data_IF_306768935552
#
_entry.id   IF_306768935552
#
_cell.length_a   1.000
_cell.length_b   1.000
_cell.length_c   1.000
_cell.angle_alpha   90.00
_cell.angle_beta   90.00
_cell.angle_gamma   90.00
#
_symmetry.space_group_name_H-M   'P 1'
#
loop_
_entity.id
_entity.type
_entity.pdbx_description
1 polymer ?
#
# COMPACT_ATOMS: atom_id res chain seq x y z
N UNK A 1 8.41 -0.06 -4.64
CA UNK A 1 8.85 1.08 -4.01
C UNK A 1 8.27 2.60 -4.55
N UNK A 2 8.18 2.40 -5.28
CA UNK A 2 7.39 3.80 -5.81
C UNK A 2 5.98 4.13 -4.58
N UNK A 3 5.06 2.79 -4.96
CA UNK A 3 3.95 2.62 -4.10
C UNK A 3 4.35 3.25 -2.53
N UNK A 4 5.22 2.76 -1.59
CA UNK A 4 5.72 3.41 -0.43
C UNK A 4 6.04 4.78 -0.68
N UNK A 5 6.44 5.13 -1.33
CA UNK A 5 7.01 6.47 -1.38
C UNK A 5 5.63 7.43 -1.88
N UNK A 6 4.96 7.50 -2.94
CA UNK A 6 3.95 7.91 -3.10
C UNK A 6 2.78 8.08 -1.55
N UNK A 7 2.31 6.67 -0.76
CA UNK A 7 1.65 6.98 -0.01
C UNK A 7 2.39 7.54 1.18
N UNK A 8 3.90 6.93 1.30
CA UNK A 8 4.54 8.00 2.68
C UNK A 8 4.39 9.52 2.31
N UNK A 9 4.48 9.96 0.78
CA UNK A 9 4.72 11.80 0.61
C UNK A 9 2.69 12.10 0.75
N UNK A 10 2.07 11.42 0.44
CA UNK A 10 0.78 12.06 0.49
C UNK A 10 0.34 11.98 2.04
N UNK A 11 -0.04 11.00 2.22
CA UNK A 11 -0.07 10.93 4.06
C UNK A 11 1.02 11.83 4.96
N UNK A 12 1.90 12.15 4.88
CA UNK A 12 3.13 13.08 5.21
C UNK A 12 2.54 14.76 4.63
N UNK A 13 1.77 15.12 3.59
CA UNK A 13 1.29 16.28 3.43
C UNK A 13 0.07 16.25 3.87
N UNK A 14 -0.84 15.20 4.42
CA UNK A 14 -2.33 15.41 4.75
C UNK A 14 -2.30 15.59 5.86
N UNK A 15 -1.07 14.62 6.88
CA UNK A 15 -0.62 14.78 8.24
C UNK A 15 0.09 16.04 8.58
N UNK A 16 0.33 16.57 7.90
CA UNK A 16 1.03 18.34 8.03
C UNK A 16 -0.13 19.17 8.19
N UNK A 17 -1.07 19.35 6.91
CA UNK A 17 -2.00 20.23 6.91
C UNK A 17 -2.98 20.12 8.15
N UNK A 18 -3.30 18.70 8.57
CA UNK A 18 -4.06 18.75 9.83
C UNK A 18 -3.66 18.55 10.86
N UNK A 19 -2.31 19.69 11.17
CA UNK A 19 -1.11 19.87 12.08
C UNK A 19 -1.04 18.77 12.98
N UNK A 20 -0.99 16.88 12.24
CA UNK A 20 -0.75 15.88 13.27
C UNK A 20 0.65 15.86 12.88
N UNK A 21 1.26 14.66 13.93
CA UNK A 21 2.67 14.19 13.49
C UNK A 21 2.70 13.64 12.18
N UNK A 22 3.25 14.24 11.38
CA UNK A 22 3.52 14.21 10.03
C UNK A 22 4.81 13.37 10.11
N UNK A 23 5.90 13.72 10.31
CA UNK A 23 7.08 12.62 10.57
C UNK A 23 6.96 11.19 11.00
N UNK A 24 5.80 10.62 12.00
CA UNK A 24 5.93 9.46 12.35
C UNK A 24 4.85 8.90 11.49
N UNK A 25 3.46 10.02 10.67
CA UNK A 25 3.20 9.29 9.86
C UNK A 25 3.69 9.16 8.22
N UNK A 26 4.74 9.90 7.76
CA UNK A 26 5.87 9.50 6.83
C UNK A 26 6.60 8.44 6.95
N UNK A 27 7.24 8.28 8.37
CA UNK A 27 8.38 6.95 8.24
C UNK A 27 7.84 5.77 8.21
N UNK A 28 6.28 6.01 9.12
CA UNK A 28 5.70 4.58 8.88
C UNK A 28 4.67 3.98 7.57
N UNK A 29 4.55 5.10 6.82
CA UNK A 29 3.91 5.21 5.41
C UNK A 29 5.14 4.87 4.47
N UNK A 30 6.31 4.89 4.94
CA UNK A 30 7.67 4.24 3.65
C UNK A 30 7.67 2.95 4.27
N UNK A 31 7.02 2.28 5.60
CA UNK A 31 7.56 1.02 6.43
C UNK A 31 6.54 -0.09 5.95
N UNK A 32 4.93 0.55 5.96
CA UNK A 32 3.96 -0.15 5.96
C UNK A 32 4.03 -1.32 5.17
N UNK A 33 4.72 -1.38 4.25
CA UNK A 33 4.41 -2.64 3.23
C UNK A 33 6.12 -3.36 3.34
N UNK A 34 6.69 -3.03 4.42
CA UNK A 34 7.91 -3.89 4.79
C UNK A 34 8.07 -5.35 4.02
N UNK A 35 7.58 -6.06 3.31
CA UNK A 35 7.74 -8.25 2.67
C UNK A 35 7.97 -8.00 2.21
N UNK A 36 8.99 -9.47 1.91
CA UNK A 36 9.94 -9.43 1.15
C UNK A 36 10.15 -10.91 0.31
N UNK A 37 8.54 -10.76 0.36
CA UNK A 37 7.58 -12.46 -1.01
C UNK A 37 6.87 -11.80 -1.68
N UNK A 38 6.91 -12.03 -2.87
CA UNK A 38 5.77 -11.93 -3.67
C UNK A 38 4.27 -13.17 -3.13
N UNK A 39 3.36 -11.94 -2.86
CA UNK A 39 2.33 -12.42 -2.45
C UNK A 39 1.04 -13.19 -3.33
N UNK A 40 1.46 -12.61 -4.63
CA UNK A 40 0.73 -13.52 -6.25
C UNK A 40 0.70 -15.03 -6.00
N UNK A 41 2.09 -15.66 -5.53
CA UNK A 41 2.90 -16.85 -5.27
C UNK A 41 2.93 -17.54 -3.93
N UNK A 42 3.12 -16.38 -2.81
CA UNK A 42 3.36 -17.08 -1.42
C UNK A 42 1.79 -16.89 -1.18
N UNK A 43 1.40 -18.33 -0.42
CA UNK A 43 0.17 -18.60 0.09
C UNK A 43 0.73 -18.88 1.50
N UNK A 44 0.01 -18.10 3.12
CA UNK A 44 0.23 -18.43 3.84
C UNK A 44 -1.02 -19.52 4.28
N UNK A 45 -0.79 -20.56 5.63
CA UNK A 45 -2.15 -21.13 5.82
C UNK A 45 -2.38 -20.84 7.15
N UNK A 46 -2.01 -19.50 7.51
CA UNK A 46 -2.36 -18.65 8.44
C UNK A 46 -3.41 -17.88 8.17
N UNK A 47 -3.15 -17.15 7.03
CA UNK A 47 -4.65 -16.21 6.89
C UNK A 47 -4.53 -15.66 5.23
N UNK A 48 -5.23 -14.80 5.12
CA UNK A 48 -5.18 -14.28 3.74
C UNK A 48 -3.39 -13.20 3.77
N UNK A 49 -3.35 -12.88 2.81
CA UNK A 49 -2.01 -11.58 2.39
C UNK A 49 -2.47 -10.37 3.14
N UNK A 50 -3.76 -9.63 3.15
CA UNK A 50 -3.79 -8.46 3.94
C UNK A 50 -3.90 -8.79 5.69
N UNK A 51 -4.20 -9.82 5.74
CA UNK A 51 -4.31 -10.46 7.19
C UNK A 51 -2.26 -10.26 7.90
N UNK A 52 -1.58 -11.01 7.26
CA UNK A 52 -0.39 -11.61 7.72
C UNK A 52 0.41 -10.61 7.49
N UNK A 53 0.93 -10.12 5.99
CA UNK A 53 1.38 -8.71 5.75
C UNK A 53 2.03 -7.34 6.37
N UNK A 54 0.85 -7.09 7.29
CA UNK A 54 0.76 -6.19 8.06
C UNK A 54 1.62 -6.52 9.50
N UNK A 55 1.84 -7.55 9.84
CA UNK A 55 2.81 -8.03 11.15
C UNK A 55 3.64 -7.95 10.71
N UNK A 56 3.89 -8.87 9.11
CA UNK A 56 5.26 -9.50 8.57
C UNK A 56 6.02 -8.15 8.28
N UNK A 57 5.37 -6.99 8.06
CA UNK A 57 6.20 -5.36 7.53
C UNK A 57 6.73 -5.00 9.25
N UNK A 58 5.70 -4.66 9.94
CA UNK A 58 5.82 -4.08 11.12
C UNK A 58 7.27 -5.02 11.92
N UNK A 59 7.17 -6.38 12.10
CA UNK A 59 8.69 -7.28 12.49
C UNK A 59 9.34 -6.88 11.55
N UNK A 60 9.40 -6.70 10.31
CA UNK A 60 11.02 -5.86 9.82
C UNK A 60 11.04 -4.74 9.77
N UNK A 61 10.29 -3.92 10.01
CA UNK A 61 10.25 -2.45 10.21
C UNK A 61 11.09 -2.28 12.13
N UNK A 62 10.71 -3.10 12.68
CA UNK A 62 11.50 -3.61 14.25
C UNK A 62 12.67 -3.95 14.17
N UNK A 63 13.17 -4.64 12.87
CA UNK A 63 14.74 -4.91 13.14
C UNK A 63 15.49 -4.28 12.36
N UNK A 64 15.11 -2.69 11.90
CA UNK A 64 15.68 -2.11 11.00
C UNK A 64 15.84 -0.29 11.38
N UNK A 65 14.50 -0.49 12.52
CA UNK A 65 14.74 1.25 13.15
C UNK A 65 13.87 1.06 14.36
N UNK A 66 13.93 1.87 15.17
CA UNK A 66 13.30 2.16 16.43
C UNK A 66 12.14 2.84 15.95
N UNK A 67 10.88 2.14 16.56
CA UNK A 67 9.21 2.67 16.11
C UNK A 67 8.85 2.86 17.46
N UNK A 68 8.03 4.34 17.54
CA UNK A 68 7.39 4.80 18.18
C UNK A 68 5.63 3.66 18.28
N UNK A 69 4.83 4.00 19.09
CA UNK A 69 3.32 3.32 19.33
C UNK A 69 2.76 3.80 18.51
N UNK A 70 2.89 4.96 17.56
CA UNK A 70 1.97 5.15 16.44
C UNK A 70 2.63 4.90 15.19
N UNK A 71 3.78 4.77 15.00
CA UNK A 71 4.58 4.28 14.01
C UNK A 71 4.04 2.46 13.82
N UNK A 72 4.54 1.98 14.95
CA UNK A 72 3.61 0.46 15.23
C UNK A 72 2.25 0.42 14.51
N UNK A 73 1.05 1.00 15.36
CA UNK A 73 -0.25 1.19 14.99
C UNK A 73 -0.75 1.70 13.43
N UNK A 74 0.10 2.53 12.84
CA UNK A 74 0.34 2.45 10.97
C UNK A 74 0.56 1.37 10.60
N UNK A 75 1.91 0.83 10.47
CA UNK A 75 2.01 -0.51 10.04
C UNK A 75 1.72 -1.24 10.68
N UNK A 76 0.82 -1.42 11.40
CA UNK A 76 0.16 -3.24 12.09
C UNK A 76 -1.31 -2.94 11.04
N UNK A 77 -1.69 -1.61 11.07
CA UNK A 77 -3.32 -1.40 10.84
C UNK A 77 -3.67 -0.69 9.35
N UNK A 78 -2.80 -0.56 8.46
CA UNK A 78 -3.09 0.32 7.66
C UNK A 78 -3.90 -0.59 6.22
N UNK A 79 -4.10 -1.95 6.50
CA UNK A 79 -4.84 -2.80 5.73
C UNK A 79 -6.38 -2.53 6.54
N UNK A 80 -6.82 -1.03 7.28
CA UNK A 80 -8.35 -1.27 7.87
C UNK A 80 -9.38 -1.46 6.57
N UNK A 81 -10.60 -1.90 6.98
CA UNK A 81 -11.41 -2.36 6.08
C UNK A 81 -11.19 -3.71 5.27
N UNK A 82 -10.08 -3.63 4.90
CA UNK A 82 -9.40 -5.27 4.72
C UNK A 82 -9.28 -6.33 6.24
N UNK A 83 -9.38 -5.59 6.84
CA UNK A 83 -9.09 -6.24 8.63
C UNK A 83 -9.81 -5.54 9.52
N UNK A 84 -10.21 -6.07 10.15
CA UNK A 84 -10.78 -5.84 11.47
C UNK A 84 -10.20 -4.68 12.11
N UNK A 85 -9.07 -5.03 12.38
CA UNK A 85 -8.10 -3.89 13.15
C UNK A 85 -8.28 -2.36 12.99
N UNK A 86 -9.00 -2.44 13.95
CA UNK A 86 -9.26 -0.54 13.99
C UNK A 86 -8.17 0.19 14.22
N UNK A 87 -7.84 0.86 13.39
CA UNK A 87 -6.72 2.41 13.46
C UNK A 87 -7.15 2.90 15.15
N UNK A 88 -6.03 3.20 16.18
CA UNK A 88 -6.21 3.83 17.00
C UNK A 88 -5.49 5.42 16.95
N UNK A 89 -5.02 5.81 16.01
CA UNK A 89 -4.49 6.79 15.80
C UNK A 89 -5.00 7.81 14.48
N UNK A 90 -5.32 8.48 13.96
CA UNK A 90 -5.79 9.41 12.56
C UNK A 90 -4.57 9.22 11.78
N UNK A 91 -3.41 9.15 12.22
CA UNK A 91 -2.30 9.50 11.12
C UNK A 91 -2.42 7.69 11.06
N UNK A 92 -3.13 6.61 11.78
CA UNK A 92 -2.69 5.55 11.05
C UNK A 92 -4.01 5.16 10.12
N UNK A 93 -5.19 6.25 9.99
CA UNK A 93 -6.24 6.46 9.29
C UNK A 93 -5.82 7.07 7.85
N UNK A 94 -4.88 8.02 7.87
CA UNK A 94 -4.74 8.33 6.82
C UNK A 94 -4.04 7.58 5.69
N UNK A 95 -3.17 7.18 6.35
CA UNK A 95 -1.86 5.99 5.90
C UNK A 95 -2.73 4.51 5.36
N UNK A 96 -3.63 4.43 6.02
CA UNK A 96 -4.81 2.99 5.42
C UNK A 96 -5.46 3.74 4.41
N UNK A 97 -5.88 4.85 4.04
CA UNK A 97 -7.08 5.27 3.18
C UNK A 97 -6.45 5.68 2.02
N UNK A 98 -4.68 6.46 2.17
CA UNK A 98 -4.12 6.46 1.12
C UNK A 98 -3.24 5.75 0.54
N UNK A 99 -2.90 4.68 1.35
CA UNK A 99 -2.51 3.26 0.73
C UNK A 99 -4.05 2.18 -0.33
N UNK A 100 -4.84 2.10 0.58
CA UNK A 100 -5.81 2.08 -0.66
C UNK A 100 -6.15 2.72 -1.76
N UNK A 101 -6.19 3.77 -1.21
CA UNK A 101 -6.29 4.92 -2.86
C UNK A 101 -5.19 4.08 -4.25
N UNK A 102 -3.91 4.52 -3.70
CA UNK A 102 -2.93 4.43 -4.57
C UNK A 102 -3.05 2.89 -4.74
N UNK A 103 -3.42 1.83 -4.20
CA UNK A 103 -2.93 0.63 -4.99
C UNK A 103 -4.67 0.71 -5.65
N UNK A 104 -5.68 0.92 -5.87
CA UNK A 104 -6.85 1.07 -6.46
C UNK A 104 -6.07 1.89 -7.39
N UNK A 105 -5.50 2.77 -8.01
CA UNK A 105 -5.23 3.50 -8.54
C UNK A 105 -4.14 2.70 -9.27
N UNK A 106 -3.40 2.30 -9.22
CA UNK A 106 -1.96 1.49 -9.62
C UNK A 106 -2.87 0.39 -10.33
N UNK A 107 -3.69 -0.34 -10.11
CA UNK A 107 -4.34 -1.72 -10.36
C UNK A 107 -5.30 -1.21 -11.48
N UNK A 108 -5.92 -0.14 -11.58
CA UNK A 108 -6.68 0.83 -12.95
C UNK A 108 -5.58 1.05 -13.78
N UNK A 109 -4.57 1.62 -13.80
CA UNK A 109 -3.36 1.90 -14.68
C UNK A 109 -3.25 0.62 -15.76
N UNK A 110 -2.79 -0.50 -14.76
CA UNK A 110 -2.34 -1.71 -15.45
C UNK A 110 -3.48 -2.23 -16.09
N UNK A 111 -4.83 -2.26 -15.37
CA UNK A 111 -6.00 -2.50 -16.76
C UNK A 111 -6.22 -1.77 -17.91
N UNK A 112 -5.89 -0.45 -17.97
CA UNK A 112 -6.23 0.46 -19.00
C UNK A 112 -4.91 0.50 -19.94
N UNK A 113 -3.73 0.14 -19.09
CA UNK A 113 -2.75 -0.61 -20.37
C UNK A 113 -2.79 -2.00 -21.18
N UNK A 114 -3.48 -2.79 -20.31
CA UNK A 114 -3.61 -3.79 -20.97
C UNK A 114 -4.49 -4.18 -21.96
N UNK A 115 -5.94 -2.98 -21.80
CA UNK A 115 -6.56 -2.80 -22.79
C UNK A 115 -6.22 -2.35 -23.64
N UNK A 116 -5.72 -1.28 -23.55
CA UNK A 116 -5.14 -0.52 -24.82
C UNK A 116 -3.69 -1.50 -25.57
N UNK A 117 -3.60 -2.21 -25.11
CA UNK A 117 -2.62 -2.98 -25.52
C UNK A 117 -2.93 -4.00 -26.67
N UNK A 118 -4.32 -4.78 -26.00
CA UNK A 118 -5.03 -5.69 -26.76
C UNK A 118 -5.71 -5.18 -27.81
N UNK A 119 -6.45 -3.94 -27.59
CA UNK A 119 -6.97 -3.08 -28.83
C UNK A 119 -6.15 -2.82 -29.90
N UNK A 120 -4.79 -2.39 -29.58
CA UNK A 120 -3.48 -1.82 -30.93
C UNK A 120 -3.40 -3.16 -31.28
N UNK A 121 -3.44 -4.43 -30.69
CA UNK A 121 -2.69 -5.92 -31.16
C UNK A 121 -4.18 -5.92 -32.39
N UNK A 122 -5.51 -5.54 -31.80
CA UNK A 122 -6.81 -5.99 -32.41
C UNK A 122 -6.68 -5.39 -33.94
N UNK A 123 -6.42 -3.97 -33.62
CA UNK A 123 -6.16 -2.80 -34.91
C UNK A 123 -5.06 -3.73 -36.40
N UNK A 124 -4.32 -3.80 -35.36
CA UNK A 124 -2.70 -4.73 -36.41
C UNK A 124 -3.48 -5.89 -37.19
N UNK A 125 -3.95 -6.22 -36.57
CA UNK A 125 -4.18 -7.64 -37.08
C UNK A 125 -5.47 -7.23 -38.44
N UNK A 126 -6.28 -6.31 -37.98
CA UNK A 126 -7.30 -6.02 -38.87
C UNK A 126 -7.23 -5.56 -40.56
N UNK A 127 -5.64 -4.47 -40.33
CA UNK A 127 -5.35 -3.56 -40.72
C UNK A 127 -4.25 -4.49 -42.12
N UNK A 128 -4.11 -5.19 -41.46
CA UNK A 128 -3.12 -7.02 -42.06
C UNK A 128 -3.89 -7.76 -42.79
N UNK A 129 -5.42 -7.53 -42.50
CA UNK A 129 -6.06 -8.71 -43.33
C UNK A 129 -6.91 -7.63 -44.70
N UNK A 130 -6.89 -6.58 -44.57
CA UNK A 130 -7.48 -5.45 -45.73
C UNK A 130 -5.91 -5.07 -46.81
#
# INVERSE_FOLDING_TARGET
MDHCISVSYESYLLAKKHNLDAVSTARAGLLHDLFYYDWRTTKFTLGSHAFIHPRVALRNAEKLTVLNDKEKDIILKHMWGATIARPKYFESSIVSFVDDEQAITEYFDHVRKEFKMKLMKYKEKVIKFI
#
